data_IF_387990407460
#
_entry.id   IF_387990407460
#
_cell.length_a   1.000
_cell.length_b   1.000
_cell.length_c   1.000
_cell.angle_alpha   90.00
_cell.angle_beta   90.00
_cell.angle_gamma   90.00
#
_symmetry.space_group_name_H-M   'P 1'
#
loop_
_entity.id
_entity.type
_entity.pdbx_description
1 polymer ?
#
# COMPACT_ATOMS: atom_id res chain seq x y z
N UNK A 1 9.37 25.45 -19.88
CA UNK A 1 8.85 23.74 -19.63
C UNK A 1 9.10 23.98 -18.86
N UNK A 2 8.07 24.42 -17.62
CA UNK A 2 8.23 23.90 -16.15
C UNK A 2 7.86 22.94 -16.00
N UNK A 3 8.99 21.58 -16.13
CA UNK A 3 9.38 20.55 -15.55
C UNK A 3 9.17 20.64 -13.80
N UNK A 4 7.93 20.35 -13.47
CA UNK A 4 7.47 20.24 -12.00
C UNK A 4 9.26 19.59 -11.61
N UNK A 5 9.86 19.72 -10.41
CA UNK A 5 10.78 18.61 -10.42
C UNK A 5 10.70 17.40 -9.44
N UNK A 6 11.18 16.45 -10.08
CA UNK A 6 10.20 15.25 -10.06
C UNK A 6 10.64 14.42 -8.37
N UNK A 7 9.74 14.48 -8.01
CA UNK A 7 9.89 13.78 -6.56
C UNK A 7 11.10 13.09 -6.40
N UNK A 8 11.49 13.24 -4.94
CA UNK A 8 12.82 12.27 -4.90
C UNK A 8 12.39 10.77 -4.86
N UNK A 9 11.31 10.33 -4.87
CA UNK A 9 10.61 8.52 -5.15
C UNK A 9 10.11 8.51 -6.69
N UNK A 10 10.44 9.13 -7.66
CA UNK A 10 10.02 9.47 -8.71
C UNK A 10 10.74 7.87 -10.00
N UNK A 11 11.71 7.62 -9.47
CA UNK A 11 12.50 6.08 -10.61
C UNK A 11 12.03 4.92 -9.75
N UNK A 12 11.98 4.88 -8.04
CA UNK A 12 11.74 3.80 -7.42
C UNK A 12 10.30 3.51 -7.95
N UNK A 13 9.56 4.53 -7.78
CA UNK A 13 8.07 4.06 -8.76
C UNK A 13 7.70 3.87 -9.95
N UNK A 14 8.44 4.54 -10.62
CA UNK A 14 8.75 3.98 -12.03
C UNK A 14 8.93 3.09 -12.55
N UNK A 15 10.48 2.11 -11.93
CA UNK A 15 10.83 1.05 -11.58
C UNK A 15 9.85 -0.18 -11.28
N UNK A 16 8.96 0.31 -9.89
CA UNK A 16 7.90 -0.53 -9.67
C UNK A 16 7.10 -0.89 -10.27
N UNK A 17 6.31 0.62 -11.39
CA UNK A 17 4.70 0.40 -11.84
C UNK A 17 5.51 -0.52 -13.02
N UNK A 18 6.56 -0.22 -13.97
CA UNK A 18 6.93 -0.79 -14.55
C UNK A 18 7.36 -2.40 -14.38
N UNK A 19 7.48 -2.75 -13.18
CA UNK A 19 7.54 -4.34 -12.96
C UNK A 19 6.50 -5.01 -12.53
N UNK A 20 5.20 -4.11 -11.84
CA UNK A 20 3.76 -4.64 -11.85
C UNK A 20 2.87 -4.46 -13.18
N UNK A 21 3.27 -3.99 -14.15
CA UNK A 21 2.59 -3.93 -15.32
C UNK A 21 3.12 -5.54 -16.11
N UNK A 22 4.57 -5.87 -16.14
CA UNK A 22 4.56 -7.21 -16.31
C UNK A 22 3.85 -8.46 -15.98
N UNK A 23 3.35 -8.02 -14.25
CA UNK A 23 2.66 -9.10 -13.80
C UNK A 23 1.49 -9.26 -13.70
N UNK A 24 0.74 -8.08 -13.42
CA UNK A 24 -0.69 -8.39 -13.52
C UNK A 24 -1.11 -7.91 -14.47
N UNK A 25 -2.59 -8.24 -15.08
CA UNK A 25 -2.77 -7.70 -16.76
C UNK A 25 -3.21 -6.68 -16.21
N UNK A 26 -3.44 -5.44 -16.84
CA UNK A 26 -4.04 -4.17 -16.89
C UNK A 26 -5.60 -3.91 -16.20
N UNK A 27 -6.51 -4.71 -16.66
CA UNK A 27 -7.70 -4.96 -16.14
C UNK A 27 -7.73 -5.93 -14.96
N UNK A 28 -6.79 -6.56 -14.18
CA UNK A 28 -6.64 -6.55 -12.75
C UNK A 28 -6.89 -5.50 -11.83
N UNK A 29 -5.54 -4.06 -12.33
CA UNK A 29 -5.45 -3.46 -11.57
C UNK A 29 -6.76 -1.71 -11.45
N UNK A 30 -7.33 -1.67 -10.28
CA UNK A 30 -8.22 -0.78 -10.38
C UNK A 30 -7.15 0.41 -9.91
N UNK A 31 -6.48 0.80 -9.49
CA UNK A 31 -5.67 2.09 -9.02
C UNK A 31 -4.39 1.34 -8.25
N UNK A 32 -3.79 2.04 -7.96
CA UNK A 32 -2.27 2.43 -7.93
C UNK A 32 -2.02 3.81 -6.83
N UNK A 33 -1.51 3.93 -5.83
CA UNK A 33 -1.82 4.81 -4.46
C UNK A 33 -0.37 4.85 -3.91
N UNK A 34 0.18 6.06 -3.05
CA UNK A 34 1.31 5.80 -2.32
C UNK A 34 0.76 6.30 -0.77
N UNK A 35 1.29 5.62 -0.03
CA UNK A 35 0.77 6.12 1.82
C UNK A 35 1.76 6.02 2.08
N UNK A 36 1.64 5.78 4.19
CA UNK A 36 3.04 5.93 4.66
C UNK A 36 3.92 7.24 4.47
N UNK A 37 5.06 7.05 4.47
CA UNK A 37 5.70 8.26 4.61
C UNK A 37 5.41 9.31 4.00
N UNK A 38 5.39 8.66 2.59
CA UNK A 38 5.24 9.28 1.24
C UNK A 38 3.79 10.72 1.11
N UNK A 39 2.90 9.61 1.79
CA UNK A 39 1.47 10.31 1.80
C UNK A 39 1.50 11.34 2.67
N UNK A 40 2.37 11.11 3.93
CA UNK A 40 2.21 12.07 5.35
C UNK A 40 3.23 13.41 4.97
N UNK A 41 4.06 13.11 3.85
CA UNK A 41 5.04 14.65 3.88
C UNK A 41 6.30 14.53 4.99
N UNK A 42 6.34 12.95 5.24
CA UNK A 42 7.52 12.83 5.78
C UNK A 42 8.93 11.63 5.59
N UNK A 43 8.74 11.73 3.88
CA UNK A 43 9.41 10.96 3.32
C UNK A 43 10.98 10.97 3.16
N UNK A 44 12.10 10.45 3.31
CA UNK A 44 13.29 11.00 3.50
C UNK A 44 14.07 9.95 2.56
N UNK A 45 14.49 10.49 1.54
CA UNK A 45 15.10 9.95 0.27
C UNK A 45 16.11 8.80 0.62
N UNK A 46 16.49 7.68 0.19
CA UNK A 46 17.19 6.93 1.20
C UNK A 46 17.45 6.44 2.27
N UNK A 47 15.89 6.84 3.17
CA UNK A 47 15.94 6.22 4.11
C UNK A 47 14.71 5.38 4.71
N UNK A 48 13.14 6.31 3.95
CA UNK A 48 12.06 5.95 4.13
C UNK A 48 12.09 4.74 2.89
N UNK A 49 11.05 4.05 3.02
CA UNK A 49 10.36 3.13 2.45
C UNK A 49 9.07 3.51 1.41
N UNK A 50 9.33 2.96 0.18
CA UNK A 50 8.22 3.29 -0.66
C UNK A 50 6.64 2.50 -0.42
N UNK A 51 5.51 3.15 0.54
CA UNK A 51 4.59 2.59 0.71
C UNK A 51 3.67 2.63 -0.28
N UNK A 52 3.16 1.55 -0.99
CA UNK A 52 2.67 1.30 -2.27
C UNK A 52 1.17 0.58 -2.15
N UNK A 53 0.15 0.89 -2.14
CA UNK A 53 -1.20 0.48 -2.48
C UNK A 53 -1.38 -0.09 -3.40
N UNK A 54 -1.64 -1.16 -4.17
CA UNK A 54 -2.08 -2.01 -5.47
C UNK A 54 -3.38 -2.27 -5.31
N UNK A 55 -5.11 -1.56 -5.69
CA UNK A 55 -6.03 -1.91 -5.36
C UNK A 55 -6.31 -3.03 -6.78
N UNK A 56 -6.94 -3.70 -6.55
CA UNK A 56 -7.23 -4.71 -7.70
C UNK A 56 -8.63 -4.67 -7.76
N UNK A 57 -9.29 -5.35 -9.23
CA UNK A 57 -10.40 -5.82 -9.59
C UNK A 57 -11.19 -6.78 -9.08
N UNK A 58 -10.47 -7.97 -8.10
CA UNK A 58 -10.78 -8.82 -8.01
C UNK A 58 -9.42 -9.59 -7.12
N UNK A 59 -9.83 -10.40 -6.53
CA UNK A 59 -8.93 -11.45 -5.73
C UNK A 59 -8.03 -11.66 -6.89
N UNK A 60 -6.82 -12.35 -6.58
CA UNK A 60 -5.62 -12.10 -7.26
C UNK A 60 -5.69 -13.73 -7.34
N UNK A 61 -4.63 -14.54 -8.10
CA UNK A 61 -4.17 -15.77 -8.43
C UNK A 61 -3.46 -16.15 -7.52
N UNK A 62 -3.06 -17.45 -7.55
CA UNK A 62 -2.05 -17.90 -7.00
C UNK A 62 -0.79 -17.49 -7.48
N UNK A 63 -1.19 -17.81 -8.91
CA UNK A 63 -0.15 -17.72 -9.85
C UNK A 63 0.54 -15.70 -10.25
N UNK A 64 -0.81 -15.10 -10.11
CA UNK A 64 -0.39 -13.64 -9.90
C UNK A 64 -0.04 -13.56 -8.80
N UNK A 65 0.11 -13.98 -7.22
CA UNK A 65 0.50 -13.89 -6.00
C UNK A 65 2.07 -13.97 -6.38
N UNK A 66 2.62 -15.45 -6.81
CA UNK A 66 3.68 -15.77 -7.06
C UNK A 66 4.85 -15.01 -7.75
N UNK A 67 3.35 -14.53 -9.20
CA UNK A 67 4.48 -13.28 -9.89
C UNK A 67 4.98 -12.20 -9.38
N UNK A 68 4.03 -11.45 -8.13
CA UNK A 68 4.44 -10.37 -7.63
C UNK A 68 5.51 -10.97 -6.51
N UNK A 69 5.29 -11.88 -6.06
CA UNK A 69 6.39 -12.66 -5.13
C UNK A 69 8.32 -12.12 -5.69
N UNK A 70 8.04 -13.12 -6.84
CA UNK A 70 9.06 -12.66 -7.79
C UNK A 70 9.39 -11.54 -7.83
N UNK A 71 8.57 -10.65 -8.20
CA UNK A 71 9.24 -9.29 -8.82
C UNK A 71 9.38 -8.24 -7.87
N UNK A 72 8.96 -8.50 -6.52
CA UNK A 72 9.40 -8.09 -5.58
C UNK A 72 10.87 -8.54 -4.87
N UNK A 73 11.61 -9.56 -4.92
CA UNK A 73 12.49 -10.06 -5.20
C UNK A 73 13.64 -10.05 -5.82
N UNK A 74 12.96 -9.47 -7.32
CA UNK A 74 13.74 -8.77 -8.46
C UNK A 74 14.38 -7.33 -8.48
N UNK A 75 13.31 -6.47 -7.63
CA UNK A 75 13.55 -5.41 -7.27
C UNK A 75 14.64 -5.28 -5.73
N UNK A 76 14.62 -6.38 -5.08
CA UNK A 76 15.29 -5.87 -4.21
C UNK A 76 16.71 -6.66 -4.59
N UNK A 77 17.40 -5.63 -5.16
CA UNK A 77 19.01 -5.69 -5.53
C UNK A 77 19.99 -5.32 -4.36
N UNK A 78 19.27 -4.94 -3.55
CA UNK A 78 20.46 -4.74 -2.59
C UNK A 78 19.79 -4.18 -1.04
N UNK A 79 20.65 -2.80 -0.57
CA UNK A 79 20.40 -1.96 0.94
C UNK A 79 19.14 -1.49 0.75
N UNK A 80 18.09 -1.24 1.66
CA UNK A 80 17.08 -0.31 1.64
C UNK A 80 17.48 1.37 1.28
N UNK A 81 16.05 1.71 0.90
CA UNK A 81 14.93 1.38 1.24
C UNK A 81 14.22 0.56 0.36
N UNK A 82 12.89 0.10 1.34
CA UNK A 82 12.32 -1.03 0.18
C UNK A 82 10.76 -0.30 -0.22
N UNK A 83 10.43 -1.14 -1.30
CA UNK A 83 9.17 -1.03 -1.96
C UNK A 83 8.14 -1.81 -1.08
N UNK A 84 7.59 -1.31 0.27
CA UNK A 84 6.51 -2.38 0.55
C UNK A 84 5.26 -1.68 0.05
N UNK A 85 4.24 -3.27 -0.38
CA UNK A 85 3.00 -2.78 -0.85
C UNK A 85 2.29 -3.84 -0.20
N UNK A 86 0.71 -3.47 -0.57
CA UNK A 86 -0.41 -3.70 -0.17
C UNK A 86 -1.16 -4.42 -1.73
N UNK A 87 -1.82 -5.53 -1.80
CA UNK A 87 -2.19 -5.72 -3.12
C UNK A 87 -3.54 -5.90 -2.33
N UNK A 88 -5.00 -5.15 -2.48
CA UNK A 88 -5.60 -5.84 -1.94
C UNK A 88 -7.02 -5.46 -3.01
N UNK A 89 -7.78 -6.42 -3.18
CA UNK A 89 -9.52 -5.69 -3.95
C UNK A 89 -10.35 -4.78 -3.27
N UNK A 90 -10.35 -4.27 -4.64
CA UNK A 90 -11.31 -2.82 -3.95
C UNK A 90 -12.63 -2.95 -3.47
N UNK A 91 -13.03 -3.49 -3.37
CA UNK A 91 -14.64 -4.21 -2.57
C UNK A 91 -13.90 -4.47 -1.07
N UNK A 92 -12.99 -4.33 -0.59
CA UNK A 92 -11.95 -4.38 1.04
C UNK A 92 -12.26 -3.05 1.11
N UNK A 93 -11.98 -1.87 0.78
CA UNK A 93 -11.78 -0.67 0.53
C UNK A 93 -12.71 -0.31 1.85
N UNK A 94 -11.92 0.54 2.66
CA UNK A 94 -12.73 0.86 3.95
C UNK A 94 -13.02 -0.14 5.07
N UNK A 95 -13.16 -1.27 4.78
CA UNK A 95 -13.49 -2.49 5.63
C UNK A 95 -12.28 -3.49 5.86
N UNK A 96 -12.86 -4.04 7.24
CA UNK A 96 -11.83 -4.77 7.84
C UNK A 96 -12.10 -5.99 7.10
N UNK A 97 -11.42 -6.76 6.11
CA UNK A 97 -11.66 -7.50 5.44
C UNK A 97 -11.77 -9.07 6.35
N UNK A 98 -12.15 -10.32 6.13
CA UNK A 98 -11.87 -11.34 6.43
C UNK A 98 -10.44 -11.80 7.17
N UNK A 99 -9.83 -12.88 8.05
CA UNK A 99 -8.49 -13.19 8.01
C UNK A 99 -8.47 -14.01 6.89
N UNK A 100 -8.73 -15.09 6.65
CA UNK A 100 -8.69 -15.74 5.65
C UNK A 100 -9.05 -15.67 4.16
N UNK A 101 -9.49 -13.91 3.99
CA UNK A 101 -9.77 -13.68 2.56
C UNK A 101 -8.55 -13.74 1.51
N UNK A 102 -8.88 -14.77 0.73
CA UNK A 102 -7.71 -15.38 -0.34
C UNK A 102 -8.00 -13.88 -1.28
N UNK A 103 -6.59 -14.06 -2.11
CA UNK A 103 -6.43 -13.36 -3.44
C UNK A 103 -5.56 -12.16 -2.85
N UNK A 104 -5.11 -12.13 -1.88
CA UNK A 104 -4.50 -10.44 -1.12
C UNK A 104 -3.05 -11.08 -1.29
N UNK A 105 -1.88 -9.95 -1.21
CA UNK A 105 -0.65 -10.08 -0.74
C UNK A 105 -0.54 -8.90 0.58
N UNK A 106 0.82 -8.87 0.69
CA UNK A 106 1.66 -7.85 1.07
C UNK A 106 2.96 -7.76 1.21
N UNK A 107 3.63 -7.08 1.25
CA UNK A 107 5.12 -6.46 1.56
C UNK A 107 5.33 -6.11 2.53
N UNK A 108 6.39 -6.28 3.41
CA UNK A 108 6.89 -5.63 4.66
C UNK A 108 8.41 -5.86 4.89
N UNK A 109 9.20 -4.92 5.19
CA UNK A 109 10.83 -5.08 5.14
C UNK A 109 10.97 -5.97 3.91
N UNK A 110 10.49 -6.09 2.50
CA UNK A 110 10.98 -6.36 1.65
C UNK A 110 10.39 -7.81 1.26
N UNK A 111 9.76 -8.45 2.57
CA UNK A 111 9.40 -9.79 2.49
C UNK A 111 7.96 -10.28 1.95
N UNK A 112 7.66 -10.98 1.30
CA UNK A 112 6.22 -11.00 0.12
C UNK A 112 5.28 -12.55 1.49
N UNK A 113 4.42 -11.43 1.39
CA UNK A 113 3.40 -12.39 2.64
C UNK A 113 1.85 -12.93 1.57
N UNK A 114 1.37 -13.69 2.16
CA UNK A 114 0.14 -13.79 1.29
C UNK A 114 -0.79 -13.62 1.97
N UNK A 115 -1.94 -13.12 1.67
CA UNK A 115 -3.31 -12.46 2.64
C UNK A 115 -2.78 -10.97 3.29
N UNK A 116 -3.62 -10.57 4.34
CA UNK A 116 -3.51 -9.68 4.87
C UNK A 116 -2.30 -9.07 5.71
N UNK A 117 -2.29 -7.74 5.84
CA UNK A 117 -1.40 -7.27 7.01
C UNK A 117 -1.88 -7.46 8.45
N UNK A 118 -2.90 -7.27 8.22
CA UNK A 118 -3.66 -6.85 10.13
C UNK A 118 -4.07 -5.64 10.40
N UNK A 119 -3.12 -4.52 9.01
CA UNK A 119 -3.28 -2.97 9.27
C UNK A 119 -3.90 -2.25 8.40
N UNK A 120 -4.93 -3.07 7.66
CA UNK A 120 -5.76 -2.72 6.90
C UNK A 120 -6.59 -1.19 7.43
N UNK A 121 -7.08 -0.93 8.71
CA UNK A 121 -8.08 0.03 9.16
C UNK A 121 -7.13 0.98 9.08
N UNK A 122 -5.30 1.08 9.25
CA UNK A 122 -4.83 2.01 9.18
C UNK A 122 -4.26 3.08 8.16
N UNK A 123 -4.26 1.84 6.95
CA UNK A 123 -4.08 2.12 5.78
C UNK A 123 -5.12 2.57 4.83
N UNK A 124 -6.55 2.32 5.01
CA UNK A 124 -7.30 2.79 4.89
C UNK A 124 -7.55 4.37 5.37
N UNK A 125 -7.65 4.42 6.72
CA UNK A 125 -7.45 5.74 7.13
C UNK A 125 -6.57 7.31 6.56
N UNK A 126 -5.51 6.55 6.14
CA UNK A 126 -3.91 6.99 5.49
C UNK A 126 -4.65 7.04 3.56
N UNK A 127 -5.17 5.99 3.05
CA UNK A 127 -5.92 6.65 2.04
C UNK A 127 -6.94 7.44 2.14
N UNK A 128 -7.70 7.61 2.95
CA UNK A 128 -8.68 8.47 2.65
C UNK A 128 -8.37 10.29 3.22
N UNK A 129 -7.54 10.30 3.86
CA UNK A 129 -7.07 11.52 4.19
C UNK A 129 -5.77 12.49 3.40
N UNK A 130 -4.57 10.98 3.21
CA UNK A 130 -3.53 11.46 2.40
C UNK A 130 -2.98 10.95 1.11
N UNK A 131 -3.64 10.09 0.89
CA UNK A 131 -3.40 8.69 -0.25
C UNK A 131 -3.09 10.11 -1.55
N UNK A 132 -1.79 9.25 -2.10
CA UNK A 132 -1.37 9.60 -3.08
C UNK A 132 -1.86 9.08 -4.49
N UNK A 133 -2.50 9.77 -5.10
CA UNK A 133 -3.31 9.03 -6.46
C UNK A 133 -2.17 8.82 -7.68
N UNK A 134 -1.57 7.66 -7.98
CA UNK A 134 -0.50 6.90 -9.31
C UNK A 134 -0.96 6.97 -10.39
N UNK A 135 -2.19 6.39 -10.09
CA UNK A 135 -3.05 5.67 -11.35
C UNK A 135 -4.43 4.89 -10.71
N UNK A 136 -5.32 5.30 -11.60
CA UNK A 136 -6.59 5.33 -11.15
C UNK A 136 -7.96 6.11 -10.68
N UNK A 137 -9.28 5.44 -10.39
CA UNK A 137 -9.78 7.00 -9.33
C UNK A 137 -8.82 7.50 -7.82
N UNK A 138 -9.30 8.79 -8.15
CA UNK A 138 -8.98 10.00 -6.99
C UNK A 138 -8.60 9.32 -5.78
N UNK A 139 -7.68 8.78 -5.01
CA UNK A 139 -8.02 8.13 -3.23
C UNK A 139 -8.93 8.80 -2.74
N UNK A 140 -9.17 10.22 -2.51
CA UNK A 140 -10.46 10.92 -1.81
C UNK A 140 -11.71 10.66 -2.44
N UNK A 141 -11.92 10.48 -3.48
CA UNK A 141 -13.41 9.53 -4.41
C UNK A 141 -13.45 8.30 -3.71
N UNK A 142 -12.43 7.40 -3.36
CA UNK A 142 -12.73 6.22 -2.99
C UNK A 142 -13.41 5.92 -1.44
N UNK A 143 -13.87 6.91 -0.79
CA UNK A 143 -14.10 7.14 0.06
C UNK A 143 -13.94 5.88 1.75
N UNK A 144 -12.54 5.94 1.85
CA UNK A 144 -11.95 4.74 2.55
C UNK A 144 -12.17 4.77 4.06
N UNK A 145 -12.55 5.99 4.48
CA UNK A 145 -12.34 6.33 5.76
C UNK A 145 -12.86 4.99 6.57
N UNK A 146 -12.16 4.25 7.39
CA UNK A 146 -12.74 3.40 8.21
C UNK A 146 -13.81 3.76 9.17
N UNK A 147 -14.94 2.52 9.75
CA UNK A 147 -16.03 3.04 10.75
C UNK A 147 -15.06 3.42 11.98
N UNK A 148 -15.62 4.56 12.71
CA UNK A 148 -14.77 4.71 14.01
C UNK A 148 -14.64 4.16 14.50
N UNK A 149 -16.09 3.48 15.18
CA UNK A 149 -16.12 2.66 16.11
C UNK A 149 -15.05 1.44 16.50
N UNK A 150 -15.42 0.90 15.06
CA UNK A 150 -14.23 -0.33 14.47
C UNK A 150 -12.68 0.09 14.62
N UNK A 151 -12.74 1.02 14.17
CA UNK A 151 -11.09 1.64 14.39
C UNK A 151 -10.36 1.95 15.66
N UNK A 152 -11.61 2.53 16.48
CA UNK A 152 -11.26 2.83 17.85
C UNK A 152 -11.32 1.27 18.67
N UNK A 153 -12.49 0.24 18.40
CA UNK A 153 -11.99 -0.89 19.01
C UNK A 153 -11.14 -1.61 18.97
N UNK A 154 -10.39 -1.68 17.22
CA UNK A 154 -9.28 -2.36 16.81
C UNK A 154 -7.65 -1.84 17.44
N UNK A 155 -7.82 -0.39 17.42
CA UNK A 155 -6.60 0.73 18.50
C UNK A 155 -6.20 -0.15 19.49
N UNK A 156 -7.48 -0.02 20.41
CA UNK A 156 -7.16 -0.46 21.69
C UNK A 156 -6.74 -2.10 21.94
N UNK A 157 -6.63 -2.57 20.86
CA UNK A 157 -6.02 -4.34 20.76
C UNK A 157 -4.64 -4.55 20.57
N UNK A 158 -4.18 -3.71 19.88
CA UNK A 158 -2.81 -3.74 19.55
C UNK A 158 -1.54 -3.31 20.46
N UNK A 159 -0.73 -4.05 20.99
CA UNK A 159 0.29 -3.32 21.61
C UNK A 159 1.13 -2.65 20.86
N UNK A 160 1.37 -1.66 21.72
CA UNK A 160 2.08 -0.55 20.72
C UNK A 160 3.51 -0.53 20.37
N UNK A 161 3.35 -0.34 18.92
CA UNK A 161 4.89 -0.23 18.59
C UNK A 161 4.39 1.73 18.65
N UNK A 162 6.36 2.12 18.38
CA UNK A 162 6.29 3.83 18.10
C UNK A 162 5.48 4.22 17.19
N UNK A 163 6.36 3.56 16.00
CA UNK A 163 5.09 3.75 14.54
C UNK A 163 4.38 3.59 14.27
N UNK A 164 3.57 2.67 14.49
CA UNK A 164 2.06 2.58 14.45
C UNK A 164 1.37 3.51 15.73
N UNK A 165 1.71 3.98 17.23
CA UNK A 165 0.97 4.83 18.19
C UNK A 165 0.57 6.42 16.57
N UNK A 166 2.60 6.65 16.10
CA UNK A 166 2.40 8.11 15.47
C UNK A 166 1.63 8.15 14.82
N UNK A 167 1.32 6.85 13.48
CA UNK A 167 0.42 7.09 12.24
C UNK A 167 -1.00 6.93 12.79
N UNK A 168 -1.65 6.42 14.44
CA UNK A 168 -2.45 6.45 14.70
C UNK A 168 -2.95 7.26 15.10
N UNK A 169 -2.37 8.46 15.92
CA UNK A 169 -2.55 9.52 16.34
C UNK A 169 -2.09 11.18 15.19
N UNK A 170 -1.53 10.46 14.18
CA UNK A 170 -2.09 11.32 12.84
C UNK A 170 -3.13 11.45 12.15
N UNK A 171 -4.00 10.19 12.27
CA UNK A 171 -5.08 9.79 12.04
C UNK A 171 -6.28 10.05 12.46
N UNK A 172 -6.20 10.30 13.81
CA UNK A 172 -7.24 10.18 14.84
C UNK A 172 -7.37 11.85 15.48
#
# INVERSE_FOLDING_TARGET
MDSKPSTPYQSDLDEYLAALDRVLPADAVHGVYLTGSTALGDYQHGQSDLDILTLTTRALTEDELGGLDEMHKALETGAQPHSDAHYIARDFVGKLPPEDAAGHGHVIDGEFHRGLSGQELVLWATLDQHGITVRGPEAKSLNAAPDASTFKAWNRGKPGGSEHVLLVRALS
#
